data_IF_763432452772
#
_entry.id   IF_763432452772
#
_cell.length_a   1.000
_cell.length_b   1.000
_cell.length_c   1.000
_cell.angle_alpha   90.00
_cell.angle_beta   90.00
_cell.angle_gamma   90.00
#
_symmetry.space_group_name_H-M   'P 1'
#
loop_
_entity.id
_entity.type
_entity.pdbx_description
1 polymer ?
#
# COMPACT_ATOMS: atom_id res chain seq x y z
N UNK A 1 -0.22 49.71 -19.88
CA UNK A 1 -2.06 49.53 -19.78
C UNK A 1 -2.46 48.92 -18.81
N UNK A 2 -3.93 49.17 -18.04
CA UNK A 2 -4.28 48.79 -16.49
C UNK A 2 -4.73 46.80 -17.22
N UNK A 3 -3.94 45.83 -17.41
CA UNK A 3 -4.94 44.71 -17.58
C UNK A 3 -6.19 44.74 -16.16
N UNK A 4 -7.26 45.19 -16.88
CA UNK A 4 -8.41 44.75 -16.52
C UNK A 4 -8.99 43.20 -16.44
N UNK A 5 -8.93 42.36 -15.26
CA UNK A 5 -8.92 41.11 -15.46
C UNK A 5 -10.46 40.43 -16.04
N UNK A 6 -10.64 39.69 -16.62
CA UNK A 6 -11.79 39.04 -17.12
C UNK A 6 -12.79 38.46 -16.09
N UNK A 7 -13.95 39.26 -15.41
CA UNK A 7 -14.47 38.80 -14.52
C UNK A 7 -15.44 37.29 -15.06
N UNK A 8 -15.04 36.57 -14.30
CA UNK A 8 -16.22 35.18 -14.68
C UNK A 8 -16.85 34.70 -13.29
N UNK A 9 -18.02 33.89 -13.56
CA UNK A 9 -19.01 33.84 -12.99
C UNK A 9 -18.60 32.20 -12.35
N UNK A 10 -18.63 31.39 -11.08
CA UNK A 10 -18.31 30.85 -10.37
C UNK A 10 -18.76 29.47 -10.71
N UNK A 11 -19.66 29.66 -11.35
CA UNK A 11 -20.59 28.22 -11.90
C UNK A 11 -20.42 27.80 -13.22
N UNK A 12 -19.91 28.01 -14.15
CA UNK A 12 -19.60 28.33 -15.57
C UNK A 12 -18.94 26.73 -15.75
N UNK A 13 -19.45 26.21 -16.66
CA UNK A 13 -18.52 24.81 -17.58
C UNK A 13 -16.57 25.36 -18.17
N UNK A 14 -17.36 26.80 -18.47
CA UNK A 14 -15.48 27.51 -19.19
C UNK A 14 -14.58 28.28 -18.04
N UNK A 15 -15.51 28.54 -16.56
CA UNK A 15 -14.59 28.76 -15.38
C UNK A 15 -13.91 27.18 -14.59
N UNK A 16 -14.16 26.24 -14.89
CA UNK A 16 -14.14 24.93 -14.67
C UNK A 16 -13.39 24.50 -15.43
N UNK A 17 -13.17 24.37 -16.75
CA UNK A 17 -12.12 24.24 -18.04
C UNK A 17 -10.85 24.73 -17.35
N UNK A 18 -10.60 26.18 -17.40
CA UNK A 18 -9.35 27.19 -16.84
C UNK A 18 -9.08 26.52 -15.67
N UNK A 19 -9.74 26.71 -14.94
CA UNK A 19 -9.47 26.46 -13.48
C UNK A 19 -8.47 24.81 -13.67
N UNK A 20 -9.41 23.72 -14.36
CA UNK A 20 -8.50 22.29 -14.84
C UNK A 20 -7.14 22.72 -15.70
N UNK A 21 -6.88 23.38 -16.33
CA UNK A 21 -5.61 23.85 -17.12
C UNK A 21 -5.10 24.03 -16.17
N UNK A 22 -5.24 25.50 -15.49
CA UNK A 22 -4.40 26.30 -14.68
C UNK A 22 -3.62 25.18 -14.05
N UNK A 23 -4.41 23.86 -13.23
CA UNK A 23 -4.34 23.05 -11.88
C UNK A 23 -2.89 22.09 -12.83
N UNK A 24 -3.27 21.58 -14.20
CA UNK A 24 -2.47 20.61 -14.84
C UNK A 24 -1.04 22.05 -15.03
N UNK A 25 -1.07 23.51 -15.41
CA UNK A 25 0.04 24.00 -15.53
C UNK A 25 1.16 24.11 -14.30
N UNK A 26 0.21 24.03 -12.93
CA UNK A 26 1.07 24.46 -12.00
C UNK A 26 1.45 22.98 -11.28
N UNK A 27 1.63 21.92 -12.11
CA UNK A 27 1.93 20.73 -11.77
C UNK A 27 1.11 19.88 -10.58
N UNK A 28 -0.11 20.31 -10.19
CA UNK A 28 -1.06 19.91 -9.06
C UNK A 28 -0.52 20.08 -7.51
N UNK A 29 0.23 21.85 -8.48
CA UNK A 29 0.39 22.38 -6.73
C UNK A 29 -0.13 22.86 -5.35
N UNK A 30 -2.00 22.47 -6.06
CA UNK A 30 -2.56 23.01 -4.73
C UNK A 30 -3.49 23.59 -4.96
N UNK A 31 -4.62 24.57 -4.40
CA UNK A 31 -5.14 25.48 -4.20
C UNK A 31 -4.62 26.93 -4.37
N UNK A 32 -3.58 27.19 -3.52
CA UNK A 32 -3.05 28.35 -3.67
C UNK A 32 -2.67 28.75 -4.93
N UNK A 33 -1.57 27.85 -5.31
CA UNK A 33 -0.65 28.11 -6.50
C UNK A 33 -1.87 28.26 -7.96
N UNK A 34 -2.81 27.18 -8.02
CA UNK A 34 -4.24 27.29 -8.86
C UNK A 34 -4.44 28.72 -9.15
N UNK A 35 -4.73 29.26 -8.20
CA UNK A 35 -5.63 30.62 -7.49
C UNK A 35 -4.33 31.35 -8.17
N UNK A 36 -3.07 31.75 -7.89
CA UNK A 36 -2.50 32.73 -8.71
C UNK A 36 -2.94 32.56 -10.03
N UNK A 37 -2.15 31.27 -10.28
CA UNK A 37 -2.21 31.10 -11.92
C UNK A 37 -3.54 31.75 -12.54
N UNK A 38 -4.63 31.40 -11.93
CA UNK A 38 -5.97 31.98 -12.93
C UNK A 38 -6.19 33.48 -12.33
N UNK A 39 -5.61 34.17 -11.96
CA UNK A 39 -5.94 35.35 -11.34
C UNK A 39 -4.87 36.30 -12.69
N UNK A 40 -3.75 35.84 -12.89
CA UNK A 40 -3.12 36.46 -14.01
C UNK A 40 -3.86 36.96 -14.90
N UNK A 41 -4.96 36.15 -15.25
CA UNK A 41 -6.19 36.82 -16.49
C UNK A 41 -7.59 37.01 -15.97
N UNK A 42 -7.91 36.46 -15.38
CA UNK A 42 -9.18 36.05 -14.31
C UNK A 42 -9.64 36.04 -13.31
N UNK A 43 -10.54 37.43 -13.04
CA UNK A 43 -11.45 37.51 -11.82
C UNK A 43 -12.53 36.67 -11.50
N UNK A 44 -12.43 35.48 -11.29
CA UNK A 44 -13.51 34.61 -11.02
C UNK A 44 -14.28 34.65 -9.40
N UNK A 45 -15.52 35.26 -9.48
CA UNK A 45 -16.17 35.12 -8.40
C UNK A 45 -16.13 34.17 -7.49
N UNK A 46 -16.00 34.07 -6.03
CA UNK A 46 -15.50 32.91 -5.35
C UNK A 46 -14.30 31.79 -5.55
N UNK A 47 -13.12 32.50 -6.57
CA UNK A 47 -12.80 31.65 -6.98
C UNK A 47 -11.87 30.24 -6.19
N UNK A 48 -11.15 30.49 -5.13
CA UNK A 48 -10.63 29.71 -3.90
C UNK A 48 -11.80 28.65 -3.62
N UNK A 49 -12.68 28.96 -3.65
CA UNK A 49 -13.60 27.58 -3.27
C UNK A 49 -14.20 26.76 -4.38
N UNK A 50 -14.66 27.60 -5.64
CA UNK A 50 -14.64 26.81 -6.75
C UNK A 50 -13.17 26.02 -7.10
N UNK A 51 -12.21 26.50 -6.96
CA UNK A 51 -11.11 25.78 -7.19
C UNK A 51 -10.78 24.65 -6.35
N UNK A 52 -10.83 24.67 -4.92
CA UNK A 52 -11.07 23.81 -3.65
C UNK A 52 -12.00 22.58 -4.22
N UNK A 53 -12.90 22.73 -4.72
CA UNK A 53 -14.09 22.02 -5.10
C UNK A 53 -13.90 21.23 -6.04
N UNK A 54 -13.02 21.79 -7.08
CA UNK A 54 -12.77 20.86 -8.29
C UNK A 54 -11.65 20.13 -8.15
N UNK A 55 -10.62 20.68 -7.23
CA UNK A 55 -9.25 19.84 -7.13
C UNK A 55 -9.75 18.44 -6.25
N UNK A 56 -10.48 18.78 -5.18
CA UNK A 56 -11.08 17.41 -4.84
C UNK A 56 -11.62 16.28 -5.42
N UNK A 57 -11.54 16.89 -6.90
CA UNK A 57 -12.12 15.85 -7.56
C UNK A 57 -10.90 15.07 -8.87
N UNK A 58 -9.83 15.93 -8.66
CA UNK A 58 -8.24 15.50 -9.49
C UNK A 58 -7.91 14.31 -8.93
N UNK A 59 -8.00 12.84 -9.38
CA UNK A 59 -7.29 11.96 -9.10
C UNK A 59 -5.46 11.86 -9.47
N UNK A 60 -5.12 12.23 -9.58
CA UNK A 60 -3.65 12.79 -9.64
C UNK A 60 -3.31 13.66 -7.39
N UNK A 61 -4.07 14.46 -7.09
CA UNK A 61 -4.59 15.29 -5.96
C UNK A 61 -4.78 13.62 -5.16
N UNK A 62 -5.76 13.32 -5.51
CA UNK A 62 -6.05 12.13 -4.22
C UNK A 62 -5.11 11.40 -4.09
N UNK A 63 -4.37 10.73 -5.18
CA UNK A 63 -3.43 9.59 -5.06
C UNK A 63 -2.43 10.34 -3.64
N UNK A 64 -1.74 11.21 -4.25
CA UNK A 64 -0.70 12.05 -3.57
C UNK A 64 -0.66 12.91 -2.28
N UNK A 65 -1.74 13.11 -2.31
CA UNK A 65 -2.66 13.93 -0.80
C UNK A 65 -3.18 13.17 0.14
N UNK A 66 -3.49 11.48 -0.21
CA UNK A 66 -4.20 10.18 0.51
C UNK A 66 -3.69 10.48 2.14
N UNK A 67 -4.04 10.55 2.90
CA UNK A 67 -3.76 10.43 4.12
C UNK A 67 -3.41 8.83 3.83
N UNK A 68 -2.81 8.20 5.05
CA UNK A 68 -2.51 6.75 5.27
C UNK A 68 -3.63 6.03 5.09
N UNK A 69 -3.91 4.93 5.07
CA UNK A 69 -5.09 4.09 5.73
C UNK A 69 -4.54 3.74 6.90
N UNK A 70 -5.94 3.68 7.87
CA UNK A 70 -5.86 3.44 9.18
C UNK A 70 -6.03 1.40 8.86
N UNK A 71 -4.84 0.86 9.66
CA UNK A 71 -4.95 -0.49 9.40
C UNK A 71 -6.21 -0.98 10.78
N UNK A 72 -6.85 -1.51 10.08
CA UNK A 72 -8.13 -2.34 11.00
C UNK A 72 -7.42 -4.05 11.27
N UNK A 73 -6.93 -3.59 13.17
CA UNK A 73 -6.45 -5.06 13.06
C UNK A 73 -7.41 -6.19 13.82
N UNK A 74 -7.99 -7.03 12.74
CA UNK A 74 -8.77 -8.36 12.87
C UNK A 74 -8.48 -9.11 14.38
N UNK A 75 -9.32 -9.39 14.89
CA UNK A 75 -8.92 -10.24 16.03
C UNK A 75 -8.10 -11.43 16.14
N UNK A 76 -7.62 -11.56 17.23
CA UNK A 76 -6.43 -12.62 16.81
C UNK A 76 -7.46 -14.42 16.44
N UNK A 77 -6.84 -15.16 16.11
CA UNK A 77 -7.52 -16.79 15.68
C UNK A 77 -7.59 -17.32 17.09
N UNK A 78 -8.55 -17.97 17.68
CA UNK A 78 -8.82 -18.51 18.87
C UNK A 78 -7.59 -19.58 19.23
N UNK A 79 -6.89 -20.10 17.69
CA UNK A 79 -6.10 -20.77 17.54
C UNK A 79 -4.40 -20.75 18.12
N UNK A 80 -4.40 -19.30 18.30
CA UNK A 80 -3.54 -19.04 18.73
C UNK A 80 -4.02 -18.07 20.44
N UNK A 81 -4.88 -19.02 20.82
CA UNK A 81 -5.67 -17.68 22.49
C UNK A 81 -5.70 -19.43 22.82
N UNK A 82 -6.03 -20.10 22.66
CA UNK A 82 -6.31 -21.55 23.75
C UNK A 82 -5.45 -22.15 23.69
N UNK A 83 -5.13 -22.59 24.76
CA UNK A 83 -4.03 -23.60 25.59
C UNK A 83 -4.40 -24.93 25.05
N UNK A 84 -3.36 -25.77 24.34
CA UNK A 84 -3.16 -26.58 23.61
C UNK A 84 -1.55 -27.92 23.76
N UNK A 85 -1.79 -28.77 23.70
CA UNK A 85 -0.61 -29.38 24.15
C UNK A 85 0.76 -28.77 23.05
N UNK A 86 1.88 -28.67 22.94
CA UNK A 86 2.61 -28.37 21.95
C UNK A 86 2.76 -29.25 20.70
N UNK A 87 3.19 -28.37 19.49
CA UNK A 87 2.82 -28.82 17.98
C UNK A 87 0.93 -29.25 17.65
N UNK A 88 0.34 -29.25 18.37
CA UNK A 88 -1.11 -29.26 18.11
C UNK A 88 -1.44 -28.67 16.94
N UNK A 89 -0.93 -27.37 16.89
CA UNK A 89 -0.89 -26.37 15.40
C UNK A 89 0.39 -25.86 15.45
N UNK A 90 0.39 -26.13 13.97
CA UNK A 90 2.03 -25.74 13.45
C UNK A 90 1.10 -24.98 12.31
N UNK A 91 2.01 -23.69 12.00
CA UNK A 91 2.38 -23.23 10.62
C UNK A 91 3.55 -23.55 10.13
N UNK A 92 3.44 -23.59 8.84
CA UNK A 92 4.68 -24.32 8.11
C UNK A 92 5.21 -22.85 6.89
N UNK A 93 6.32 -22.88 6.77
CA UNK A 93 7.01 -21.85 5.73
C UNK A 93 7.93 -22.59 5.22
N UNK A 94 8.68 -21.79 3.88
CA UNK A 94 10.14 -22.03 3.67
C UNK A 94 10.47 -20.95 3.50
N UNK A 95 12.12 -21.11 4.20
CA UNK A 95 12.52 -19.57 4.23
C UNK A 95 14.11 -20.47 3.32
N UNK A 96 13.79 -19.56 2.16
CA UNK A 96 15.20 -19.59 1.03
C UNK A 96 15.36 -18.42 -0.14
N UNK A 97 16.29 -18.65 -1.07
CA UNK A 97 17.07 -19.64 -1.26
C UNK A 97 18.97 -19.05 -0.70
N UNK A 98 18.89 -19.94 0.15
CA UNK A 98 20.88 -20.36 1.10
C UNK A 98 21.95 -21.24 0.36
N UNK A 99 22.89 -20.51 0.32
CA UNK A 99 23.93 -21.19 -0.50
C UNK A 99 24.88 -22.31 0.72
N UNK A 100 24.83 -23.43 0.86
CA UNK A 100 25.68 -24.12 2.36
C UNK A 100 26.56 -24.77 1.92
N UNK A 101 27.97 -24.89 2.68
CA UNK A 101 29.35 -24.62 2.14
C UNK A 101 29.34 -26.13 1.53
N UNK A 102 29.26 -27.15 1.73
CA UNK A 102 28.91 -28.38 0.94
C UNK A 102 28.58 -28.66 -0.46
N UNK A 103 27.29 -27.47 -0.65
CA UNK A 103 26.58 -28.01 -1.40
C UNK A 103 26.62 -26.45 -2.50
N UNK A 104 27.03 -26.47 -3.82
CA UNK A 104 26.41 -25.32 -4.64
C UNK A 104 25.30 -25.66 -5.02
N UNK A 105 24.53 -26.39 -4.97
CA UNK A 105 22.98 -26.33 -5.20
C UNK A 105 22.15 -25.40 -3.82
N UNK A 106 21.25 -24.60 -4.14
CA UNK A 106 20.27 -23.94 -3.64
C UNK A 106 19.54 -25.02 -3.19
N UNK A 107 19.38 -24.47 -1.33
CA UNK A 107 19.00 -25.07 -0.12
C UNK A 107 18.23 -24.51 0.19
N UNK A 108 16.49 -25.37 0.99
CA UNK A 108 15.62 -23.74 1.62
C UNK A 108 15.48 -24.92 3.08
N UNK A 109 14.45 -23.79 4.07
CA UNK A 109 14.59 -24.38 5.47
C UNK A 109 13.05 -24.57 5.38
N UNK A 110 12.81 -25.75 5.67
CA UNK A 110 11.37 -25.57 6.05
C UNK A 110 11.38 -25.12 7.58
N UNK A 111 10.14 -24.64 8.26
CA UNK A 111 10.00 -23.68 9.41
C UNK A 111 8.65 -24.48 9.69
N UNK A 112 9.30 -24.68 10.78
CA UNK A 112 7.74 -25.37 11.28
C UNK A 112 7.47 -24.48 12.25
N UNK A 113 6.77 -23.80 13.06
CA UNK A 113 6.53 -23.28 13.73
C UNK A 113 5.35 -23.60 14.71
N UNK A 114 5.08 -23.91 16.10
CA UNK A 114 4.28 -24.13 16.72
C UNK A 114 3.46 -22.84 17.13
N UNK A 115 1.63 -22.91 17.21
CA UNK A 115 1.81 -21.56 17.31
C UNK A 115 1.53 -21.20 19.13
N UNK A 116 1.12 -22.66 19.58
CA UNK A 116 1.18 -22.69 20.82
C UNK A 116 2.39 -21.62 21.63
N UNK A 117 3.13 -22.99 21.62
CA UNK A 117 4.83 -22.15 22.22
C UNK A 117 5.53 -21.46 21.49
N UNK A 118 5.12 -20.92 20.37
CA UNK A 118 6.35 -20.07 19.45
C UNK A 118 7.85 -21.18 19.25
N UNK A 119 7.78 -22.14 19.33
CA UNK A 119 8.75 -23.21 18.93
C UNK A 119 9.14 -23.56 18.21
N UNK A 120 10.39 -23.29 17.37
CA UNK A 120 10.30 -23.30 15.81
C UNK A 120 11.22 -24.56 16.05
N UNK A 121 10.80 -26.04 14.84
CA UNK A 121 11.40 -26.62 14.16
C UNK A 121 12.28 -26.12 12.70
N UNK A 122 13.31 -26.28 12.84
CA UNK A 122 13.74 -26.07 10.85
C UNK A 122 14.47 -27.27 10.31
N UNK A 123 14.27 -27.90 9.21
CA UNK A 123 14.56 -28.85 7.94
C UNK A 123 15.38 -27.97 6.86
N UNK A 124 16.42 -28.66 7.00
CA UNK A 124 17.15 -28.47 5.61
C UNK A 124 16.48 -28.97 4.59
N UNK A 125 16.40 -28.74 3.44
CA UNK A 125 15.54 -29.29 2.03
C UNK A 125 16.28 -28.80 0.82
N UNK A 126 16.49 -29.55 -0.14
CA UNK A 126 17.09 -29.53 -1.74
C UNK A 126 15.99 -28.55 -2.65
N UNK A 127 15.33 -28.72 -1.99
CA UNK A 127 13.40 -27.95 -3.36
C UNK A 127 12.39 -27.72 -2.40
N UNK A 128 11.58 -27.05 -2.82
CA UNK A 128 10.18 -26.60 -2.52
C UNK A 128 8.90 -27.65 -2.79
N UNK A 129 9.36 -28.55 -3.95
CA UNK A 129 7.99 -29.21 -4.07
C UNK A 129 7.63 -29.94 -3.00
N UNK A 130 5.87 -30.55 -3.38
CA UNK A 130 5.24 -31.06 -2.57
C UNK A 130 6.12 -32.56 -2.05
N UNK A 131 6.40 -33.25 -2.74
CA UNK A 131 7.14 -34.96 -2.39
C UNK A 131 8.21 -34.39 -1.48
N UNK A 132 9.22 -33.41 -1.47
CA UNK A 132 10.25 -33.18 -0.57
C UNK A 132 9.49 -32.37 0.73
N UNK A 133 8.52 -31.46 0.60
CA UNK A 133 7.77 -31.06 2.14
C UNK A 133 7.32 -32.36 2.20
N UNK A 134 6.36 -33.40 1.61
CA UNK A 134 5.20 -34.73 2.68
C UNK A 134 7.00 -35.57 3.55
N UNK A 135 7.77 -35.48 2.40
CA UNK A 135 9.11 -36.27 3.32
C UNK A 135 9.78 -35.89 4.72
N UNK A 136 10.00 -34.61 4.20
CA UNK A 136 10.57 -33.30 5.58
C UNK A 136 9.45 -33.58 6.99
N UNK A 137 7.69 -33.79 6.04
CA UNK A 137 7.01 -33.33 7.29
C UNK A 137 6.45 -34.61 7.59
N UNK A 138 6.87 -36.14 7.23
CA UNK A 138 6.73 -36.92 8.15
C UNK A 138 7.59 -37.29 8.99
N UNK A 139 8.96 -36.56 8.51
CA UNK A 139 10.24 -36.77 9.50
C UNK A 139 9.91 -35.86 10.92
N UNK A 140 9.48 -34.92 11.05
CA UNK A 140 8.98 -33.94 11.65
C UNK A 140 8.31 -34.51 12.72
N UNK A 141 6.75 -35.10 12.26
CA UNK A 141 6.04 -36.05 12.86
C UNK A 141 6.41 -37.08 13.80
N UNK A 142 7.47 -37.79 13.16
CA UNK A 142 7.97 -38.98 13.78
C UNK A 142 9.14 -39.12 14.88
N UNK A 143 9.28 -37.53 15.04
CA UNK A 143 10.08 -36.87 16.27
C UNK A 143 8.97 -37.20 17.37
#
# INVERSE_FOLDING_TARGET
MRNIPIILPSKSRLTELLIWESHKRVFHSGVSHTLVQVREKYWILKARQTIKSLLKKCIICKRFNSNPGNQVIAPLSDVHVTESPPFSVVEIDFAGRFFVKDSDAKQYILLITCAVTRSVHLELVGNMPTDTFLLAFRRFIAR
#
